data_IF_919904037714
#
_entry.id   IF_919904037714
#
_cell.length_a   1.000
_cell.length_b   1.000
_cell.length_c   1.000
_cell.angle_alpha   90.00
_cell.angle_beta   90.00
_cell.angle_gamma   90.00
#
_symmetry.space_group_name_H-M   'P 1'
#
loop_
_entity.id
_entity.type
_entity.pdbx_description
1 polymer ?
#
# COMPACT_ATOMS: atom_id res chain seq x y z
N UNK A 1 6.48 -23.08 -7.83
CA UNK A 1 6.23 -21.80 -7.53
C UNK A 1 5.60 -21.44 -5.84
N UNK A 2 6.48 -20.31 -4.99
CA UNK A 2 6.07 -20.46 -3.48
C UNK A 2 5.60 -19.45 -3.73
N UNK A 3 3.88 -19.51 -3.10
CA UNK A 3 3.33 -18.34 -3.29
C UNK A 3 3.96 -16.87 -2.58
N UNK A 4 3.58 -15.82 -3.23
CA UNK A 4 4.29 -15.04 -2.06
C UNK A 4 3.46 -15.04 -0.46
N UNK A 5 4.82 -14.40 -0.02
CA UNK A 5 4.21 -14.77 1.17
C UNK A 5 4.01 -14.00 2.01
N UNK A 6 2.79 -12.85 2.03
CA UNK A 6 2.40 -11.37 2.98
C UNK A 6 3.19 -11.26 3.93
N UNK A 7 4.32 -10.57 4.36
CA UNK A 7 4.18 -10.72 5.65
C UNK A 7 3.91 -9.77 6.69
N UNK A 8 3.74 -9.92 7.73
CA UNK A 8 3.05 -9.14 8.82
C UNK A 8 3.37 -7.30 8.88
N UNK A 9 4.35 -7.20 8.71
CA UNK A 9 5.02 -6.22 8.43
C UNK A 9 4.39 -5.04 7.07
N UNK A 10 3.99 -5.95 6.04
CA UNK A 10 3.41 -5.26 5.24
C UNK A 10 1.72 -5.06 5.62
N UNK A 11 1.46 -6.05 5.73
CA UNK A 11 -0.11 -5.73 6.45
C UNK A 11 -0.06 -4.77 7.21
N UNK A 12 0.52 -4.54 8.53
CA UNK A 12 0.50 -3.34 9.06
C UNK A 12 1.09 -2.19 8.50
N UNK A 13 1.97 -2.05 7.64
CA UNK A 13 2.05 -0.92 7.02
C UNK A 13 0.75 -0.12 5.54
N UNK A 14 0.09 -1.54 5.62
CA UNK A 14 -1.15 -1.26 4.89
C UNK A 14 -1.94 -0.66 5.72
N UNK A 15 -2.27 -1.06 6.94
CA UNK A 15 -2.79 -0.81 7.90
C UNK A 15 -3.03 0.76 8.40
N UNK A 16 -1.93 1.06 8.57
CA UNK A 16 -1.65 2.13 9.18
C UNK A 16 -1.67 3.45 7.68
N UNK A 17 -2.41 3.03 6.92
CA UNK A 17 -2.66 4.19 5.73
C UNK A 17 -4.08 4.37 5.82
N UNK A 18 -4.96 3.30 5.63
CA UNK A 18 -6.25 3.28 5.68
C UNK A 18 -7.14 3.22 7.29
N UNK A 19 -6.04 3.07 8.34
CA UNK A 19 -6.72 4.08 9.38
C UNK A 19 -6.48 5.34 9.61
N UNK A 20 -6.08 6.45 8.47
CA UNK A 20 -5.62 7.85 8.64
C UNK A 20 -7.37 8.02 8.07
N UNK A 21 -7.57 9.46 9.08
CA UNK A 21 -8.83 9.92 7.98
C UNK A 21 -8.81 10.00 6.70
N UNK A 22 -10.24 10.12 6.35
CA UNK A 22 -10.23 10.77 4.83
C UNK A 22 -10.03 12.29 4.86
N UNK A 23 -9.63 12.68 3.64
CA UNK A 23 -9.39 14.18 4.00
C UNK A 23 -10.86 14.59 3.79
N UNK A 24 -10.77 16.02 4.17
CA UNK A 24 -11.88 16.52 4.48
C UNK A 24 -12.44 16.99 3.22
N UNK A 25 -11.96 17.27 2.44
CA UNK A 25 -12.49 17.88 0.55
C UNK A 25 -13.24 16.79 0.21
N UNK A 26 -12.87 15.60 0.38
CA UNK A 26 -13.28 14.36 -0.21
C UNK A 26 -15.00 14.39 -0.18
N UNK A 27 -15.59 14.83 0.89
CA UNK A 27 -17.23 14.83 0.65
C UNK A 27 -17.32 16.16 -0.02
N UNK A 28 -16.94 17.07 -0.18
CA UNK A 28 -16.73 18.21 -0.81
C UNK A 28 -16.60 17.74 -2.59
N UNK A 29 -15.75 17.00 -3.05
CA UNK A 29 -15.27 16.31 -4.15
C UNK A 29 -16.17 15.98 -4.88
N UNK A 30 -15.92 16.11 -6.71
CA UNK A 30 -16.93 15.62 -7.27
C UNK A 30 -16.44 13.75 -7.47
N UNK A 31 -17.51 12.87 -8.05
CA UNK A 31 -17.67 11.70 -8.22
C UNK A 31 -15.72 11.13 -8.56
N UNK A 32 -15.66 11.54 -10.00
CA UNK A 32 -14.40 11.90 -10.30
C UNK A 32 -12.88 11.51 -9.40
N UNK A 33 -12.96 13.14 -8.71
CA UNK A 33 -11.74 13.35 -7.49
C UNK A 33 -12.11 12.06 -6.70
N UNK A 34 -13.11 12.27 -6.04
CA UNK A 34 -13.75 10.90 -5.17
C UNK A 34 -13.01 9.53 -5.44
N UNK A 35 -13.37 9.54 -6.62
CA UNK A 35 -12.73 7.93 -7.19
C UNK A 35 -10.80 8.12 -6.78
N UNK A 36 -10.52 9.33 -7.66
CA UNK A 36 -8.84 9.27 -7.47
C UNK A 36 -8.12 9.29 -6.38
N UNK A 37 -8.95 10.17 -5.01
CA UNK A 37 -8.61 10.13 -3.90
C UNK A 37 -9.04 8.60 -3.40
N UNK A 38 -9.93 7.78 -3.26
CA UNK A 38 -9.81 6.45 -3.24
C UNK A 38 -8.55 5.38 -3.65
N UNK A 39 -7.82 5.74 -4.95
CA UNK A 39 -7.18 5.06 -5.48
C UNK A 39 -5.70 5.38 -5.22
N UNK A 40 -5.78 6.82 -4.88
CA UNK A 40 -4.34 7.68 -4.50
C UNK A 40 -4.54 6.62 -3.33
N UNK A 41 -4.93 6.82 -1.71
CA UNK A 41 -4.70 5.38 -0.68
C UNK A 41 -4.80 4.29 -0.94
N UNK A 42 -5.00 3.78 -1.79
CA UNK A 42 -4.39 2.23 -2.35
C UNK A 42 -3.76 2.06 -2.83
N UNK A 43 -3.34 2.77 -3.79
CA UNK A 43 -1.81 3.05 -4.65
C UNK A 43 -0.83 3.33 -3.01
N UNK A 44 -1.02 4.09 -1.61
CA UNK A 44 0.26 4.08 -1.33
C UNK A 44 -0.06 2.95 -0.60
N UNK A 45 -1.09 2.43 0.02
CA UNK A 45 -0.94 1.25 1.28
C UNK A 45 -0.02 0.35 0.37
N UNK A 46 -0.45 -0.18 -1.11
CA UNK A 46 0.45 -0.96 -1.71
C UNK A 46 2.22 -0.52 -1.83
N UNK A 47 2.56 0.58 -1.61
CA UNK A 47 3.62 1.02 -2.26
C UNK A 47 4.25 0.15 -0.55
N UNK A 48 3.81 1.27 0.34
CA UNK A 48 4.12 0.96 2.02
C UNK A 48 4.54 -0.25 2.02
N UNK A 49 3.18 -1.51 1.62
CA UNK A 49 3.39 -3.03 2.19
C UNK A 49 4.45 -3.49 1.51
N UNK A 50 4.62 -3.10 -0.20
CA UNK A 50 5.98 -3.95 -0.76
C UNK A 50 7.07 -3.10 -0.30
N UNK A 51 7.05 -2.04 0.45
CA UNK A 51 8.65 -1.12 0.92
C UNK A 51 8.43 -1.78 2.68
N UNK A 52 7.57 -2.41 2.92
CA UNK A 52 7.74 -3.16 4.28
C UNK A 52 8.54 -4.60 3.75
N UNK A 53 7.52 -4.85 3.24
CA UNK A 53 7.88 -6.63 2.85
C UNK A 53 9.25 -6.83 2.27
N UNK A 54 10.09 -5.93 1.59
CA UNK A 54 11.43 -5.80 1.07
C UNK A 54 12.12 -5.55 2.59
N UNK A 55 11.83 -4.78 2.95
CA UNK A 55 12.76 -4.26 4.09
C UNK A 55 12.84 -5.49 5.54
N UNK A 56 11.81 -6.43 5.73
CA UNK A 56 11.50 -7.90 6.51
C UNK A 56 12.51 -8.26 5.51
N UNK A 57 12.08 -9.25 4.29
CA UNK A 57 12.89 -10.16 3.62
C UNK A 57 14.39 -9.30 2.55
N UNK A 58 15.01 -8.37 2.79
CA UNK A 58 16.41 -8.14 1.74
C UNK A 58 16.77 -9.21 0.79
N UNK A 59 16.81 -10.74 1.21
CA UNK A 59 16.80 -11.86 0.33
C UNK A 59 15.95 -11.79 -1.14
N UNK A 60 14.92 -10.81 -0.88
CA UNK A 60 13.58 -11.10 -2.20
C UNK A 60 14.36 -10.14 -3.17
N UNK A 61 14.69 -9.09 -2.52
CA UNK A 61 15.74 -7.85 -3.93
C UNK A 61 15.81 -8.43 -5.01
N UNK A 62 17.14 -8.76 -4.72
CA UNK A 62 18.01 -9.67 -5.86
C UNK A 62 17.23 -10.65 -6.55
N UNK A 63 16.47 -11.02 -6.48
CA UNK A 63 16.11 -12.36 -7.16
C UNK A 63 14.73 -11.94 -8.61
N UNK A 64 14.73 -10.93 -8.63
CA UNK A 64 14.02 -9.97 -10.03
C UNK A 64 14.73 -9.02 -11.03
N UNK A 65 16.09 -9.31 -10.71
CA UNK A 65 16.97 -8.83 -11.40
C UNK A 65 17.91 -9.67 -12.69
N UNK A 66 17.15 -10.71 -12.92
CA UNK A 66 17.71 -11.81 -14.10
C UNK A 66 17.14 -12.33 -14.87
#
# INVERSE_FOLDING_TARGET
MSKPRITTAAVLAAHDIFDRPVPENYFKASSDEQRQIRLSIVRLALIAAHTADHQVNPSSAEAEGE
#
